data_IF_944909474591
#
_entry.id   IF_944909474591
#
_cell.length_a   1.000
_cell.length_b   1.000
_cell.length_c   1.000
_cell.angle_alpha   90.00
_cell.angle_beta   90.00
_cell.angle_gamma   90.00
#
_symmetry.space_group_name_H-M   'P 1'
#
loop_
_entity.id
_entity.type
_entity.pdbx_description
1 polymer ?
#
# COMPACT_ATOMS: atom_id res chain seq x y z
N UNK A 1 -11.70 -4.91 4.59
CA UNK A 1 -9.84 -5.35 4.96
C UNK A 1 -9.12 -3.68 5.11
N UNK A 2 -8.45 -3.68 6.24
CA UNK A 2 -7.86 -2.44 6.43
C UNK A 2 -7.08 -1.54 4.69
N UNK A 3 -6.78 -2.53 3.74
CA UNK A 3 -5.86 -1.96 3.30
C UNK A 3 -6.86 -1.77 1.52
N UNK A 4 -8.38 -1.82 1.97
CA UNK A 4 -8.72 -1.33 0.93
C UNK A 4 -9.32 -2.73 -0.03
N UNK A 5 -8.80 -4.02 0.53
CA UNK A 5 -9.49 -5.45 -0.56
C UNK A 5 -9.62 -5.57 -1.96
N UNK A 6 -8.09 -5.01 -2.50
CA UNK A 6 -7.59 -4.63 -3.81
C UNK A 6 -8.28 -3.90 -4.77
N UNK A 7 -9.36 -2.89 -4.09
CA UNK A 7 -9.52 -1.88 -4.93
C UNK A 7 -9.16 -0.82 -5.09
N UNK A 8 -8.73 -0.41 -6.04
CA UNK A 8 -8.01 1.07 -6.16
C UNK A 8 -8.29 2.48 -5.25
N UNK A 9 -9.69 2.18 -5.39
CA UNK A 9 -10.24 3.18 -4.97
C UNK A 9 -10.90 3.28 -3.50
N UNK A 10 -10.43 2.04 -2.79
CA UNK A 10 -10.30 2.32 -1.27
C UNK A 10 -8.67 2.10 -1.05
N UNK A 11 -7.62 1.82 -1.57
CA UNK A 11 -6.18 1.74 -1.40
C UNK A 11 -5.57 3.27 -0.61
N UNK A 12 -4.99 3.05 0.35
CA UNK A 12 -4.48 3.61 1.32
C UNK A 12 -3.64 4.48 0.68
N UNK A 13 -3.29 5.58 1.04
CA UNK A 13 -1.96 6.97 0.34
C UNK A 13 -1.61 6.82 1.44
N UNK A 14 -0.45 6.89 0.36
CA UNK A 14 1.03 7.22 1.36
C UNK A 14 1.32 8.72 1.56
N UNK A 15 1.44 9.62 2.85
CA UNK A 15 0.89 10.54 2.53
C UNK A 15 2.54 11.32 3.01
N UNK A 16 3.35 10.82 3.65
CA UNK A 16 4.70 11.16 4.09
C UNK A 16 5.54 11.06 2.66
N UNK A 17 6.04 11.97 1.92
CA UNK A 17 6.81 12.25 0.58
C UNK A 17 7.84 13.04 1.17
N UNK A 18 8.63 13.00 2.19
CA UNK A 18 9.77 14.16 2.38
C UNK A 18 10.86 13.70 1.65
N UNK A 19 11.34 12.27 1.34
CA UNK A 19 12.36 11.52 1.09
C UNK A 19 12.09 11.29 0.02
N UNK A 20 11.23 11.82 -1.16
CA UNK A 20 11.03 11.68 -2.69
C UNK A 20 12.47 10.91 -3.52
N UNK A 21 12.61 9.61 -3.70
CA UNK A 21 11.59 8.84 -4.39
C UNK A 21 10.99 7.77 -3.89
N UNK A 22 11.18 7.64 -1.96
CA UNK A 22 10.37 7.36 -1.40
C UNK A 22 8.91 7.60 -0.82
N UNK A 23 8.11 7.27 -0.94
CA UNK A 23 6.52 7.60 0.05
C UNK A 23 6.47 6.03 0.94
N UNK A 24 6.38 6.85 2.21
CA UNK A 24 5.71 6.12 3.47
C UNK A 24 4.07 6.70 4.16
N UNK A 25 3.55 5.35 4.91
CA UNK A 25 2.61 5.81 5.48
C UNK A 25 2.94 4.70 6.62
N UNK A 26 1.96 4.85 7.37
CA UNK A 26 1.26 4.04 8.31
C UNK A 26 -0.07 3.33 8.64
N UNK A 27 -0.66 2.46 8.85
CA UNK A 27 -1.33 1.62 8.61
C UNK A 27 -1.47 1.00 10.29
N UNK A 28 -3.11 0.68 10.64
CA UNK A 28 -3.40 -0.08 12.04
C UNK A 28 -3.88 -1.57 11.13
N UNK A 29 -3.82 -2.84 11.63
CA UNK A 29 -3.58 -3.96 11.06
C UNK A 29 -4.47 -4.77 12.16
N UNK A 30 -5.23 -5.81 11.98
CA UNK A 30 -5.26 -6.97 13.13
C UNK A 30 -3.70 -8.07 13.35
N UNK A 31 -3.20 -7.55 14.68
CA UNK A 31 -2.13 -8.56 14.85
C UNK A 31 -2.30 -9.76 14.31
N UNK A 32 -0.88 -10.61 14.00
CA UNK A 32 -0.70 -11.87 13.81
C UNK A 32 -1.62 -12.13 12.64
N UNK A 33 -1.99 -11.66 11.74
CA UNK A 33 -2.21 -11.98 10.14
C UNK A 33 -1.44 -11.60 9.27
N UNK A 34 -1.11 -12.22 8.72
CA UNK A 34 -0.56 -12.75 7.16
C UNK A 34 -0.89 -11.29 6.34
N UNK A 35 -0.39 -11.14 5.42
CA UNK A 35 -0.91 -9.29 4.60
C UNK A 35 -0.26 -9.31 3.65
N UNK A 36 -1.05 -9.39 2.68
CA UNK A 36 -0.55 -9.37 0.45
C UNK A 36 -1.30 -7.98 0.50
N UNK A 37 0.12 -7.29 -0.16
CA UNK A 37 -0.53 -5.96 -0.09
C UNK A 37 0.68 -5.49 -1.69
N UNK A 38 0.01 -4.79 -2.79
CA UNK A 38 0.93 -3.78 -3.50
C UNK A 38 0.81 -2.51 -3.86
N UNK A 39 1.65 -1.80 -4.43
CA UNK A 39 1.69 -0.21 -4.32
C UNK A 39 0.73 -0.22 -5.50
N UNK A 40 0.32 1.01 -5.82
CA UNK A 40 -0.09 1.04 -7.48
C UNK A 40 -0.47 2.94 -7.11
N UNK A 41 -0.05 3.10 -8.22
CA UNK A 41 0.07 4.74 -8.71
C UNK A 41 -1.13 5.23 -9.35
N UNK A 42 -2.41 5.80 -8.67
CA UNK A 42 -3.26 6.12 -9.23
C UNK A 42 -3.80 7.85 -9.37
N UNK A 43 -4.30 7.81 -9.95
CA UNK A 43 -5.28 9.43 -10.04
C UNK A 43 -5.93 9.89 -8.56
N UNK A 44 -5.75 10.81 -7.51
CA UNK A 44 -6.43 10.82 -6.81
C UNK A 44 -7.68 11.89 -6.79
N UNK A 45 -8.56 12.46 -7.99
CA UNK A 45 -9.71 13.06 -8.54
C UNK A 45 -10.19 12.08 -8.40
N UNK A 46 -9.91 11.09 -9.44
CA UNK A 46 -10.67 9.75 -10.21
C UNK A 46 -9.80 8.36 -9.81
N UNK A 47 -10.46 7.78 -8.78
CA UNK A 47 -9.40 6.64 -8.33
C UNK A 47 -10.14 5.30 -9.16
N UNK A 48 -10.62 5.56 -9.99
CA UNK A 48 -10.84 4.53 -11.07
C UNK A 48 -9.58 4.44 -12.28
N UNK A 49 -8.52 5.29 -12.07
CA UNK A 49 -7.77 5.96 -13.17
C UNK A 49 -6.73 5.28 -12.76
N UNK A 50 -6.17 4.28 -12.77
CA UNK A 50 -5.02 3.29 -12.05
C UNK A 50 -3.81 3.53 -13.05
N UNK A 51 -3.25 4.17 -12.89
CA UNK A 51 -1.86 3.98 -13.92
C UNK A 51 -0.56 3.30 -14.29
N UNK A 52 -0.52 2.38 -12.92
CA UNK A 52 0.33 1.46 -12.67
C UNK A 52 -0.03 0.94 -11.49
N UNK A 53 0.16 -0.66 -11.93
CA UNK A 53 0.20 -1.30 -10.23
C UNK A 53 1.99 -1.86 -10.50
N UNK A 54 3.12 -1.75 -9.10
CA UNK A 54 3.69 -2.67 -9.21
C UNK A 54 4.14 -4.20 -9.84
N UNK A 55 4.94 -4.10 -10.08
CA UNK A 55 5.09 -5.48 -11.66
C UNK A 55 5.77 -6.75 -10.25
N UNK A 56 5.63 -7.59 -11.07
CA UNK A 56 5.65 -8.56 -9.89
C UNK A 56 4.66 -9.34 -9.47
N UNK A 57 5.06 -10.55 -7.87
CA UNK A 57 4.44 -10.75 -7.11
C UNK A 57 3.81 -9.83 -5.99
N UNK A 58 2.72 -10.10 -5.20
CA UNK A 58 2.41 -9.76 -3.72
C UNK A 58 3.64 -9.60 -2.83
N UNK A 59 3.88 -8.13 -2.34
CA UNK A 59 4.44 -7.99 -0.98
C UNK A 59 3.69 -8.80 0.16
N UNK A 60 4.40 -9.31 0.92
CA UNK A 60 3.75 -9.91 2.17
C UNK A 60 4.39 -9.52 3.45
N UNK A 61 4.04 -9.29 4.60
CA UNK A 61 4.20 -8.80 5.81
C UNK A 61 3.43 -9.68 6.50
N UNK A 62 3.68 -9.89 7.99
CA UNK A 62 3.03 -10.40 9.11
C UNK A 62 2.86 -9.28 9.72
N UNK A 63 1.63 -9.66 9.95
CA UNK A 63 0.76 -7.82 10.93
C UNK A 63 1.66 -7.91 12.41
N UNK A 64 2.48 -6.81 12.60
CA UNK A 64 2.78 -6.64 14.54
C UNK A 64 3.10 -5.17 14.51
N UNK A 65 3.12 -5.16 15.94
CA UNK A 65 3.69 -3.06 16.03
C UNK A 65 5.36 -3.55 16.17
N UNK A 66 4.74 -2.46 15.25
CA UNK A 66 6.52 -1.64 14.82
C UNK A 66 6.93 -2.88 13.15
N UNK A 67 6.24 -3.59 12.69
CA UNK A 67 6.19 -4.30 11.54
C UNK A 67 6.45 -3.10 10.35
N UNK A 68 7.59 -3.62 9.96
CA UNK A 68 7.57 -2.50 8.21
C UNK A 68 7.84 -3.43 6.73
N UNK A 69 7.23 -2.91 6.00
CA UNK A 69 7.78 -3.37 4.71
C UNK A 69 7.38 -2.58 3.81
N UNK A 70 8.24 -3.12 2.17
CA UNK A 70 8.71 -1.62 1.09
C UNK A 70 7.74 -2.97 -0.41
N UNK A 71 8.07 -2.28 -1.29
CA UNK A 71 7.72 -2.39 -2.45
C UNK A 71 8.63 -1.70 -3.34
N UNK A 72 8.52 -1.69 -4.52
CA UNK A 72 9.13 -1.04 -6.04
C UNK A 72 8.16 -0.88 -7.41
N UNK A 73 8.14 -0.14 -7.58
CA UNK A 73 7.75 -0.13 -9.34
C UNK A 73 8.43 -0.38 -10.27
#
# INVERSE_FOLDING_TARGET
SQLGNWSPASAVRLTDTSSYPTWKGSIALPAGQNVEWKCLIRNEADATLVRQWQSGGNNQVQAAAGASTSGSF
#
